data_IF_928318226244
#
_entry.id   IF_928318226244
#
_cell.length_a   1.000
_cell.length_b   1.000
_cell.length_c   1.000
_cell.angle_alpha   90.00
_cell.angle_beta   90.00
_cell.angle_gamma   90.00
#
_symmetry.space_group_name_H-M   'P 1'
#
loop_
_entity.id
_entity.type
_entity.pdbx_description
1 polymer ?
#
# COMPACT_ATOMS: atom_id res chain seq x y z
N UNK A 1 23.13 19.68 3.99
CA UNK A 1 21.94 18.87 3.34
C UNK A 1 22.54 17.40 3.20
N UNK A 2 22.35 16.58 3.67
CA UNK A 2 22.70 15.34 3.16
C UNK A 2 21.89 15.48 1.64
N UNK A 3 22.82 15.34 0.56
CA UNK A 3 22.14 15.29 -0.72
C UNK A 3 21.95 13.28 -0.74
N UNK A 4 20.93 12.74 -0.28
CA UNK A 4 20.42 11.68 -1.16
C UNK A 4 20.21 11.20 -2.51
N UNK A 5 20.35 10.19 -2.69
CA UNK A 5 20.46 9.54 -4.49
C UNK A 5 18.63 9.79 -4.53
N UNK A 6 17.78 9.39 -3.50
CA UNK A 6 16.90 9.23 -3.56
C UNK A 6 15.91 9.29 -2.68
N UNK A 7 14.47 8.31 -2.45
CA UNK A 7 13.85 8.04 -1.06
C UNK A 7 13.19 6.56 -1.56
N UNK A 8 13.54 5.65 0.10
CA UNK A 8 12.09 4.81 0.12
C UNK A 8 11.18 5.34 1.33
N UNK A 9 10.31 4.73 1.56
CA UNK A 9 9.41 4.89 2.79
C UNK A 9 9.18 3.26 3.17
N UNK A 10 8.35 3.77 4.44
CA UNK A 10 7.37 3.06 5.15
C UNK A 10 5.99 3.49 5.33
N UNK A 11 4.94 2.82 5.03
CA UNK A 11 3.56 3.11 5.14
C UNK A 11 2.52 2.52 5.63
N UNK A 12 2.62 2.61 7.12
CA UNK A 12 1.43 1.75 7.63
C UNK A 12 0.42 2.21 7.55
N UNK A 13 -0.73 1.37 7.31
CA UNK A 13 -2.20 1.71 8.28
C UNK A 13 -2.63 1.50 9.41
N UNK A 14 -3.09 2.87 10.04
CA UNK A 14 -2.91 2.44 11.48
C UNK A 14 -3.95 2.12 12.61
N UNK A 15 -4.21 0.37 11.36
CA UNK A 15 -5.13 -0.21 12.47
C UNK A 15 -4.95 -1.17 13.03
N UNK A 16 -4.32 -1.00 13.98
CA UNK A 16 -3.86 -1.89 15.18
C UNK A 16 -2.23 -1.73 15.25
N UNK A 17 -1.91 -2.85 16.10
CA UNK A 17 -0.34 -2.71 16.47
C UNK A 17 0.27 -3.42 15.57
N UNK A 18 1.42 -2.89 14.77
CA UNK A 18 2.85 -3.49 14.07
C UNK A 18 2.74 -5.17 14.55
N UNK A 19 2.70 -6.32 13.88
CA UNK A 19 2.90 -7.35 13.95
C UNK A 19 4.11 -7.59 13.82
N UNK A 20 4.99 -8.40 13.97
CA UNK A 20 6.30 -9.36 13.28
C UNK A 20 6.49 -8.63 11.42
N UNK A 21 5.61 -9.42 10.63
CA UNK A 21 5.31 -9.61 9.41
C UNK A 21 5.45 -8.20 8.93
N UNK A 22 5.26 -7.30 9.67
CA UNK A 22 5.15 -6.00 9.52
C UNK A 22 6.47 -5.07 9.82
N UNK A 23 6.70 -5.24 11.26
CA UNK A 23 8.14 -5.01 11.23
C UNK A 23 9.19 -5.43 10.69
N UNK A 24 9.04 -6.72 10.21
CA UNK A 24 9.98 -6.82 9.58
C UNK A 24 10.45 -6.65 7.89
N UNK A 25 9.20 -5.90 7.30
CA UNK A 25 9.05 -5.17 6.34
C UNK A 25 8.87 -3.75 6.44
N UNK A 26 8.75 -3.24 7.47
CA UNK A 26 9.72 -2.22 7.57
C UNK A 26 10.98 -1.97 7.72
N UNK A 27 12.06 -3.35 9.00
CA UNK A 27 13.50 -3.12 8.41
C UNK A 27 13.88 -3.70 6.98
N UNK A 28 13.24 -3.92 6.32
CA UNK A 28 13.24 -4.32 4.71
C UNK A 28 13.37 -3.05 3.96
N UNK A 29 12.37 -2.25 4.06
CA UNK A 29 12.60 -0.93 3.22
C UNK A 29 13.06 0.42 3.63
N UNK A 30 13.67 -0.18 5.48
CA UNK A 30 14.81 0.84 5.70
C UNK A 30 16.21 0.35 5.33
N UNK A 31 16.86 -0.61 5.09
CA UNK A 31 17.50 -1.26 4.92
C UNK A 31 17.77 -1.31 3.16
N UNK A 32 16.72 -1.44 2.80
CA UNK A 32 16.92 -0.82 1.07
C UNK A 32 17.34 0.32 0.70
N UNK A 33 16.30 1.51 1.58
CA UNK A 33 16.89 2.53 1.29
C UNK A 33 18.55 3.11 1.96
N UNK A 34 18.72 2.45 2.95
CA UNK A 34 19.46 3.28 3.62
C UNK A 34 21.10 2.90 2.58
N UNK A 35 21.21 1.24 2.35
CA UNK A 35 22.03 0.37 1.49
C UNK A 35 22.32 1.21 0.70
N UNK A 36 21.62 2.00 -0.19
CA UNK A 36 21.35 2.92 -1.17
C UNK A 36 21.58 4.59 -1.23
N UNK A 37 22.30 4.64 0.12
CA UNK A 37 22.17 6.13 0.30
C UNK A 37 20.86 7.04 0.08
N UNK A 38 19.59 6.87 0.19
CA UNK A 38 17.96 7.29 0.38
C UNK A 38 17.63 7.20 1.40
N UNK A 39 17.23 8.67 1.22
CA UNK A 39 16.16 9.51 2.44
C UNK A 39 15.51 7.71 2.49
N UNK A 40 15.07 8.01 3.95
CA UNK A 40 14.03 6.71 4.34
C UNK A 40 12.64 7.51 4.83
N UNK A 41 11.49 7.77 4.51
CA UNK A 41 10.37 8.30 4.96
C UNK A 41 9.40 7.50 5.83
N UNK A 42 8.65 8.44 6.62
CA UNK A 42 7.55 7.41 7.33
C UNK A 42 6.16 8.16 7.21
N UNK A 43 5.06 7.26 6.63
CA UNK A 43 3.91 7.70 6.20
C UNK A 43 3.05 6.93 6.77
N UNK A 44 1.75 7.75 7.55
CA UNK A 44 0.63 7.27 8.39
C UNK A 44 -0.39 6.80 6.90
N UNK A 45 -1.21 6.29 6.74
CA UNK A 45 -1.52 5.72 5.28
C UNK A 45 -3.77 4.98 6.17
N UNK A 46 -3.76 6.70 7.07
CA UNK A 46 -5.10 7.06 7.70
C UNK A 46 -6.20 7.50 6.84
N UNK A 47 -6.50 7.22 5.80
CA UNK A 47 -7.01 7.66 4.84
C UNK A 47 -8.40 6.94 4.93
N UNK A 48 -8.55 5.43 5.63
CA UNK A 48 -10.04 5.30 5.89
C UNK A 48 -10.31 5.10 7.29
N UNK A 49 -10.78 6.50 7.53
CA UNK A 49 -11.36 6.81 8.82
C UNK A 49 -12.26 5.95 9.95
N UNK A 50 -12.64 4.92 9.12
CA UNK A 50 -13.47 3.46 10.22
C UNK A 50 -12.42 2.75 10.85
N UNK A 51 -11.57 2.94 10.61
CA UNK A 51 -10.36 1.79 10.51
C UNK A 51 -9.23 2.41 11.24
N UNK A 52 -8.85 3.85 10.82
CA UNK A 52 -7.83 4.36 11.23
C UNK A 52 -7.88 4.84 12.91
N UNK A 53 -6.60 5.16 13.85
CA UNK A 53 -7.27 5.89 14.70
C UNK A 53 -5.00 6.12 15.34
N UNK A 54 -5.67 7.91 15.27
CA UNK A 54 -4.31 8.53 16.30
C UNK A 54 -3.76 7.96 17.10
N UNK A 55 -4.62 6.79 18.33
CA UNK A 55 -3.41 6.22 18.85
C UNK A 55 -2.66 4.78 18.58
N UNK A 56 -3.51 4.13 17.32
CA UNK A 56 -2.24 3.61 16.69
C UNK A 56 -1.56 4.08 15.96
N UNK A 57 -1.49 5.07 15.58
CA UNK A 57 -0.53 5.89 14.66
C UNK A 57 0.74 6.21 15.58
N UNK A 58 0.37 6.90 16.67
CA UNK A 58 1.61 7.24 18.02
C UNK A 58 2.08 6.01 18.19
N UNK A 59 1.30 4.45 18.24
CA UNK A 59 2.12 3.87 18.80
C UNK A 59 3.10 2.98 17.84
N UNK A 60 2.55 3.10 16.58
CA UNK A 60 3.44 2.23 15.46
C UNK A 60 4.55 3.09 15.43
N UNK A 61 4.48 4.42 15.21
CA UNK A 61 5.63 5.32 15.09
C UNK A 61 6.36 5.03 16.49
N UNK A 62 6.16 4.95 17.64
CA UNK A 62 6.89 4.38 18.62
C UNK A 62 7.49 3.24 18.34
N UNK A 63 6.75 2.19 18.16
CA UNK A 63 6.90 0.86 17.66
C UNK A 63 8.46 0.91 16.98
N UNK A 64 8.47 1.60 15.81
CA UNK A 64 9.48 1.87 14.88
C UNK A 64 10.71 2.57 15.20
N UNK A 65 10.29 3.54 16.15
CA UNK A 65 11.23 4.14 17.06
C UNK A 65 12.38 3.20 17.84
N UNK A 66 11.69 2.59 18.80
CA UNK A 66 12.23 1.60 19.95
C UNK A 66 12.64 0.59 19.34
N UNK A 67 12.35 0.04 17.93
CA UNK A 67 13.28 -0.83 17.29
C UNK A 67 14.41 -0.49 16.67
N UNK A 68 14.76 0.78 16.77
CA UNK A 68 16.19 1.13 16.52
C UNK A 68 16.06 2.14 14.74
N UNK A 69 14.68 2.07 14.47
CA UNK A 69 14.39 2.56 12.72
C UNK A 69 14.50 4.51 12.88
N UNK A 70 15.52 4.96 12.13
CA UNK A 70 15.30 6.57 12.30
C UNK A 70 14.28 6.31 10.60
N UNK A 71 13.83 7.67 10.30
CA UNK A 71 13.46 8.68 9.48
C UNK A 71 13.84 9.48 8.94
N UNK A 72 13.97 9.94 7.54
CA UNK A 72 14.13 11.83 7.69
C UNK A 72 13.04 12.76 7.21
N UNK A 73 12.72 13.80 7.81
CA UNK A 73 11.84 14.65 7.59
C UNK A 73 10.56 14.42 8.68
N UNK A 74 9.76 15.04 8.57
CA UNK A 74 8.33 14.56 9.39
C UNK A 74 7.63 13.55 8.84
N UNK A 75 6.92 13.15 9.85
CA UNK A 75 6.16 12.13 9.31
C UNK A 75 4.65 12.68 8.76
N UNK A 76 4.30 11.57 7.44
CA UNK A 76 3.32 12.48 6.62
C UNK A 76 2.18 11.60 6.97
N UNK A 77 1.16 12.20 7.05
CA UNK A 77 -0.36 11.82 7.08
C UNK A 77 -1.40 11.76 6.07
N UNK A 78 -2.23 10.96 5.55
CA UNK A 78 -2.94 10.78 4.35
C UNK A 78 -4.10 11.71 4.90
N UNK A 79 -4.53 11.43 5.88
CA UNK A 79 -5.31 12.29 6.11
C UNK A 79 -5.23 14.36 5.67
N UNK A 80 -4.25 14.44 6.26
CA UNK A 80 -3.62 15.77 5.61
C UNK A 80 -3.96 16.29 4.22
N UNK A 81 -3.66 15.30 3.22
CA UNK A 81 -3.52 15.42 2.27
C UNK A 81 -4.77 15.74 0.61
N UNK A 82 -5.62 15.45 1.29
CA UNK A 82 -6.96 15.45 0.61
C UNK A 82 -7.40 16.77 -0.79
N UNK A 83 -6.61 17.40 0.07
CA UNK A 83 -6.45 18.35 -1.25
C UNK A 83 -6.11 18.07 -2.76
N UNK A 84 -4.70 17.27 -2.00
CA UNK A 84 -3.47 16.99 -3.44
C UNK A 84 -4.44 15.92 -4.31
N UNK A 85 -4.71 15.12 -3.49
CA UNK A 85 -5.93 13.85 -3.89
C UNK A 85 -6.96 14.24 -4.75
N UNK A 86 -7.70 15.21 -4.60
CA UNK A 86 -8.57 16.02 -5.45
C UNK A 86 -8.06 16.74 -6.72
N UNK A 87 -6.83 17.22 -6.27
CA UNK A 87 -6.23 17.61 -7.51
C UNK A 87 -5.78 16.66 -8.79
N UNK A 88 -5.32 16.10 -8.17
CA UNK A 88 -5.05 14.60 -8.91
C UNK A 88 -6.19 13.95 -9.45
N UNK A 89 -7.02 13.58 -8.99
CA UNK A 89 -8.19 13.25 -9.34
C UNK A 89 -8.93 14.46 -10.57
N UNK A 90 -9.00 15.21 -10.28
CA UNK A 90 -9.46 16.30 -11.96
C UNK A 90 -8.72 16.24 -13.14
N UNK A 91 -7.27 15.49 -13.20
CA UNK A 91 -6.19 15.38 -13.96
C UNK A 91 -6.29 14.19 -14.86
N UNK A 92 -7.18 12.94 -14.15
CA UNK A 92 -7.69 11.79 -14.72
C UNK A 92 -8.93 11.39 -15.70
N UNK A 93 -9.26 10.93 -16.21
CA UNK A 93 -10.43 10.55 -16.94
C UNK A 93 -10.89 9.69 -16.07
N UNK A 94 -12.55 10.28 -15.58
CA UNK A 94 -13.32 9.24 -14.66
C UNK A 94 -14.64 9.57 -15.35
N UNK A 95 -15.35 8.92 -13.78
CA UNK A 95 -16.95 8.77 -14.17
C UNK A 95 -16.93 7.88 -12.82
N UNK A 96 -18.64 8.30 -12.55
CA UNK A 96 -19.44 8.41 -11.61
C UNK A 96 -19.76 6.43 -11.79
N UNK A 97 -19.31 5.66 -10.61
CA UNK A 97 -19.94 4.15 -10.79
C UNK A 97 -21.40 4.33 -9.24
N UNK A 98 -22.37 4.17 -9.59
CA UNK A 98 -23.18 3.72 -8.69
C UNK A 98 -23.35 2.17 -8.39
N UNK A 99 -23.04 1.03 -8.36
CA UNK A 99 -22.83 -0.40 -7.98
C UNK A 99 -22.51 -0.09 -6.38
N UNK A 100 -23.32 -1.17 -5.48
CA UNK A 100 -22.73 -1.41 -4.57
C UNK A 100 -21.43 -2.51 -4.51
N UNK A 101 -20.73 -2.91 -3.31
CA UNK A 101 -19.42 -4.04 -3.49
C UNK A 101 -20.89 -5.30 -3.66
N UNK A 102 -21.86 -5.29 -3.48
CA UNK A 102 -22.36 -7.11 -3.86
C UNK A 102 -22.51 -6.66 -5.25
N UNK A 103 -23.27 -6.15 -5.75
CA UNK A 103 -23.59 -5.78 -7.06
C UNK A 103 -22.20 -6.59 -8.29
N UNK A 104 -20.56 -5.78 -7.58
CA UNK A 104 -19.86 -6.29 -8.54
C UNK A 104 -19.48 -7.33 -7.99
N UNK A 105 -19.01 -7.89 -7.27
CA UNK A 105 -19.07 -9.27 -6.34
C UNK A 105 -19.93 -9.88 -7.29
N UNK A 106 -21.03 -9.92 -7.23
CA UNK A 106 -21.96 -10.93 -8.47
C UNK A 106 -21.92 -10.77 -9.50
N UNK A 107 -21.37 -9.64 -10.24
CA UNK A 107 -21.20 -9.63 -12.03
C UNK A 107 -19.94 -9.88 -12.09
N UNK A 108 -18.16 -10.15 -11.35
CA UNK A 108 -17.59 -10.64 -11.43
C UNK A 108 -17.46 -12.03 -11.07
N UNK A 109 -18.63 -12.84 -11.02
CA UNK A 109 -18.57 -14.54 -10.98
C UNK A 109 -18.83 -14.52 -12.30
N UNK A 110 -19.72 -13.60 -13.34
CA UNK A 110 -20.21 -14.51 -14.23
C UNK A 110 -19.58 -15.00 -15.07
N UNK A 111 -19.22 -16.04 -16.04
CA UNK A 111 -18.80 -16.70 -17.12
C UNK A 111 -17.84 -15.99 -17.76
N UNK A 112 -16.50 -16.24 -18.25
CA UNK A 112 -15.23 -15.42 -18.39
C UNK A 112 -15.38 -13.97 -17.71
N UNK A 113 -15.51 -13.65 -16.80
CA UNK A 113 -15.15 -12.21 -15.89
C UNK A 113 -13.86 -12.90 -14.94
N UNK A 114 -12.94 -12.15 -14.99
CA UNK A 114 -11.72 -11.85 -14.10
C UNK A 114 -12.50 -11.99 -12.58
N UNK A 115 -11.82 -12.40 -11.79
CA UNK A 115 -12.37 -12.21 -10.29
C UNK A 115 -11.82 -11.03 -9.31
N UNK A 116 -12.71 -10.28 -9.24
CA UNK A 116 -12.07 -8.84 -8.34
C UNK A 116 -12.31 -7.78 -9.39
N UNK A 117 -12.19 -8.24 -10.69
CA UNK A 117 -12.29 -6.93 -11.79
C UNK A 117 -13.31 -6.19 -11.86
N UNK A 118 -13.34 -4.79 -12.05
CA UNK A 118 -14.86 -4.42 -12.14
C UNK A 118 -15.17 -4.51 -13.68
N UNK A 119 -16.56 -4.78 -14.27
CA UNK A 119 -17.24 -5.06 -15.67
C UNK A 119 -17.35 -4.17 -16.23
N UNK A 120 -17.38 -2.80 -15.56
CA UNK A 120 -17.59 -1.33 -16.17
C UNK A 120 -19.09 -1.54 -16.43
N UNK A 121 -20.07 -1.72 -15.53
CA UNK A 121 -21.37 -1.82 -15.33
C UNK A 121 -21.94 -0.10 -15.35
N UNK A 122 -21.42 0.76 -15.24
CA UNK A 122 -21.57 2.44 -15.15
C UNK A 122 -20.69 2.90 -16.06
N UNK A 123 -20.07 2.52 -17.02
CA UNK A 123 -18.57 3.45 -17.76
C UNK A 123 -19.21 4.08 -18.66
N UNK A 124 -20.26 3.52 -19.42
CA UNK A 124 -21.28 3.93 -20.99
C UNK A 124 -22.50 4.29 -20.53
N UNK A 125 -22.94 4.76 -19.57
CA UNK A 125 -24.48 5.39 -19.09
C UNK A 125 -24.83 6.66 -19.66
N UNK A 126 -26.12 6.92 -20.19
CA UNK A 126 -26.69 7.86 -20.56
C UNK A 126 -26.61 8.87 -19.64
N UNK A 127 -26.79 10.07 -19.99
CA UNK A 127 -27.10 10.72 -18.92
C UNK A 127 -28.51 10.78 -17.94
N UNK A 128 -29.12 10.26 -18.71
CA UNK A 128 -30.64 10.34 -18.00
C UNK A 128 -30.67 9.25 -16.85
N UNK A 129 -29.72 7.71 -17.82
CA UNK A 129 -29.58 6.73 -16.46
C UNK A 129 -28.37 7.10 -15.30
N UNK A 130 -27.60 7.91 -15.69
CA UNK A 130 -27.01 8.80 -14.62
C UNK A 130 -27.87 9.65 -13.59
N UNK A 131 -28.52 10.41 -14.04
CA UNK A 131 -29.57 11.23 -13.23
C UNK A 131 -30.27 10.14 -12.51
N UNK A 132 -31.17 9.45 -13.30
CA UNK A 132 -31.99 8.29 -12.39
C UNK A 132 -31.27 7.63 -11.29
N UNK A 133 -29.70 6.87 -11.34
CA UNK A 133 -28.93 6.31 -10.20
C UNK A 133 -28.80 6.97 -8.95
N UNK A 134 -27.91 8.61 -9.74
CA UNK A 134 -27.66 9.10 -8.72
C UNK A 134 -28.37 9.98 -7.60
N UNK A 135 -29.96 10.24 -8.31
CA UNK A 135 -31.19 10.26 -7.70
C UNK A 135 -31.38 9.07 -6.25
N UNK A 136 -31.30 7.97 -6.86
CA UNK A 136 -31.89 7.11 -5.92
C UNK A 136 -30.71 7.10 -4.91
N UNK A 137 -29.45 6.87 -5.23
CA UNK A 137 -28.20 7.24 -4.04
C UNK A 137 -28.28 8.54 -3.16
N UNK A 138 -28.84 9.72 -3.73
CA UNK A 138 -29.03 10.52 -2.62
C UNK A 138 -30.17 10.20 -1.80
N UNK A 139 -31.50 9.25 -2.32
CA UNK A 139 -32.45 8.66 -1.60
C UNK A 139 -31.91 7.97 -0.44
N UNK A 140 -30.75 7.50 -0.51
CA UNK A 140 -30.23 6.70 0.37
C UNK A 140 -29.48 6.95 1.29
N UNK A 141 -28.42 8.62 1.44
CA UNK A 141 -27.25 9.69 1.72
C UNK A 141 -26.62 8.86 1.49
N UNK A 142 -26.43 8.83 0.02
CA UNK A 142 -24.97 8.24 -0.27
C UNK A 142 -24.68 8.91 -1.92
N UNK A 143 -23.55 8.74 -2.22
CA UNK A 143 -22.84 9.49 -3.60
C UNK A 143 -22.14 8.51 -4.20
N UNK A 144 -21.57 8.63 -5.20
CA UNK A 144 -21.62 7.77 -6.45
C UNK A 144 -20.04 7.37 -5.55
N UNK A 145 -19.75 6.14 -6.05
CA UNK A 145 -17.66 5.99 -6.54
C UNK A 145 -17.57 6.98 -7.74
N UNK A 146 -15.93 7.40 -7.65
CA UNK A 146 -15.68 7.81 -8.81
C UNK A 146 -14.23 7.10 -9.21
N UNK A 147 -14.18 6.78 -10.40
CA UNK A 147 -13.53 5.28 -11.24
C UNK A 147 -12.45 5.87 -12.34
N UNK A 148 -11.80 5.20 -12.35
CA UNK A 148 -10.78 5.51 -13.53
C UNK A 148 -11.46 5.25 -14.65
N UNK A 149 -11.33 6.43 -16.12
CA UNK A 149 -11.54 5.59 -17.62
C UNK A 149 -10.71 4.89 -17.63
N UNK A 150 -9.96 4.10 -17.77
CA UNK A 150 -9.19 3.39 -18.04
C UNK A 150 -8.87 3.19 -19.41
N UNK A 151 -7.88 3.14 -20.27
CA UNK A 151 -7.50 2.88 -21.81
C UNK A 151 -6.96 1.58 -21.86
N UNK A 152 -6.14 1.96 -20.97
CA UNK A 152 -4.88 0.35 -21.03
C UNK A 152 -5.96 -0.99 -20.66
N UNK A 153 -5.63 -2.14 -20.63
CA UNK A 153 -6.16 -3.48 -20.34
C UNK A 153 -5.01 -4.26 -19.29
N UNK A 154 -3.67 -3.84 -19.32
CA UNK A 154 -2.97 -4.42 -18.77
C UNK A 154 -1.52 -3.00 -19.12
N UNK A 155 -0.70 -3.31 -18.22
CA UNK A 155 0.58 -2.27 -17.84
C UNK A 155 1.72 -3.24 -17.64
N UNK A 156 2.73 -3.16 -17.72
CA UNK A 156 3.89 -3.63 -17.45
C UNK A 156 4.87 -2.83 -16.02
N UNK A 157 5.33 -3.37 -15.40
CA UNK A 157 6.20 -3.05 -14.67
C UNK A 157 7.76 -3.45 -14.31
N UNK A 158 8.49 -3.44 -13.85
CA UNK A 158 9.61 -3.89 -13.32
C UNK A 158 9.79 -3.69 -11.94
N UNK A 159 9.89 -5.52 -11.36
CA UNK A 159 10.53 -5.68 -10.09
C UNK A 159 11.21 -6.05 -9.44
N UNK A 160 11.97 -5.61 -8.53
CA UNK A 160 13.32 -6.22 -8.31
C UNK A 160 13.70 -7.82 -8.12
N UNK A 161 12.63 -8.23 -7.43
CA UNK A 161 12.84 -10.13 -7.25
C UNK A 161 11.73 -10.58 -8.15
N UNK A 162 10.93 -9.71 -8.54
CA UNK A 162 10.03 -10.98 -9.65
C UNK A 162 9.93 -10.46 -10.98
N UNK A 163 11.02 -9.64 -11.52
CA UNK A 163 11.53 -9.09 -12.82
C UNK A 163 10.79 -8.44 -13.49
N UNK A 164 10.26 -8.84 -14.77
CA UNK A 164 9.12 -7.75 -15.55
C UNK A 164 7.56 -8.21 -15.44
N UNK A 165 6.78 -7.72 -14.88
CA UNK A 165 5.64 -8.08 -14.01
C UNK A 165 4.47 -7.65 -15.30
N UNK A 166 4.01 -8.34 -16.18
CA UNK A 166 2.80 -7.60 -16.69
C UNK A 166 1.44 -7.82 -15.65
N UNK A 167 0.24 -7.15 -15.49
CA UNK A 167 -0.67 -7.02 -14.94
C UNK A 167 -1.92 -6.87 -15.31
N UNK A 168 -3.02 -6.55 -14.70
CA UNK A 168 -4.22 -6.45 -15.24
C UNK A 168 -4.68 -5.05 -14.96
N UNK A 169 -5.35 -4.05 -15.49
CA UNK A 169 -5.78 -3.03 -15.37
C UNK A 169 -7.17 -2.75 -15.69
N UNK A 170 -8.20 -2.25 -14.65
CA UNK A 170 -9.15 -1.92 -14.78
C UNK A 170 -9.89 -0.66 -14.86
N UNK A 171 -10.99 -0.43 -14.17
CA UNK A 171 -11.87 0.98 -14.21
C UNK A 171 -11.65 1.22 -12.54
N UNK A 172 -10.27 1.30 -11.96
CA UNK A 172 -10.40 1.46 -10.55
C UNK A 172 -11.23 2.28 -9.86
N UNK A 173 -11.28 2.17 -8.33
CA UNK A 173 -11.72 2.96 -8.01
C UNK A 173 -10.80 3.97 -7.47
N UNK A 174 -10.70 5.44 -7.63
CA UNK A 174 -10.09 6.72 -7.00
C UNK A 174 -10.56 7.41 -6.50
N UNK A 175 -11.94 7.02 -6.19
CA UNK A 175 -12.59 7.60 -4.63
C UNK A 175 -14.02 6.65 -4.63
N UNK A 176 -13.88 6.17 -3.37
CA UNK A 176 -14.94 5.77 -2.31
C UNK A 176 -16.34 6.18 -2.37
N UNK A 177 -17.57 5.95 -2.86
CA UNK A 177 -18.84 6.31 -2.56
C UNK A 177 -19.17 5.68 -1.57
N UNK A 178 -20.84 6.61 -1.65
CA UNK A 178 -21.41 5.43 0.39
C UNK A 178 -21.94 6.78 1.00
N UNK A 179 -22.39 6.48 2.17
CA UNK A 179 -22.40 7.53 3.01
C UNK A 179 -21.19 8.32 3.66
N UNK A 180 -19.90 7.52 3.71
CA UNK A 180 -18.45 8.84 4.10
C UNK A 180 -17.78 8.15 2.95
N UNK A 181 -17.65 8.52 2.12
CA UNK A 181 -16.88 8.75 0.64
C UNK A 181 -15.55 8.90 1.22
N UNK A 182 -14.74 8.21 1.32
CA UNK A 182 -13.12 8.43 1.17
C UNK A 182 -12.29 8.03 0.20
N UNK A 183 -11.23 8.65 0.18
CA UNK A 183 -10.17 8.21 -0.95
C UNK A 183 -9.57 6.68 -1.10
N UNK A 184 -9.38 6.52 -2.33
CA UNK A 184 -8.73 4.99 -2.14
C UNK A 184 -7.48 5.04 -2.64
N UNK A 185 -6.73 3.91 -1.71
CA UNK A 185 -5.88 3.63 -1.47
C UNK A 185 -4.47 4.27 -2.67
N UNK A 186 -4.71 3.46 -3.68
CA UNK A 186 -4.15 3.44 -5.20
C UNK A 186 -4.16 4.81 -5.82
N UNK A 187 -4.94 5.86 -5.15
CA UNK A 187 -4.64 7.30 -5.92
C UNK A 187 -3.62 7.74 -4.69
N UNK A 188 -4.28 7.48 -3.40
CA UNK A 188 -3.40 8.32 -2.88
C UNK A 188 -1.99 7.93 -2.10
N UNK A 189 -1.92 6.25 -2.52
CA UNK A 189 -0.35 5.87 -2.63
C UNK A 189 0.28 6.48 -3.26
N UNK A 190 -0.07 6.72 -4.31
CA UNK A 190 0.57 7.57 -6.08
C UNK A 190 0.94 8.52 -5.56
N UNK A 191 -0.05 9.58 -5.57
CA UNK A 191 0.50 10.53 -4.92
C UNK A 191 1.39 11.48 -4.34
N UNK A 192 1.64 10.43 -2.77
CA UNK A 192 2.28 10.49 -2.00
C UNK A 192 3.88 10.27 -2.27
N UNK A 193 3.97 8.75 -2.66
CA UNK A 193 5.15 8.44 -3.42
C UNK A 193 5.88 9.73 -4.25
N UNK A 194 5.05 10.13 -5.08
CA UNK A 194 5.77 11.37 -5.92
C UNK A 194 5.69 12.17 -5.22
N UNK A 195 5.07 13.05 -3.94
CA UNK A 195 5.58 13.91 -3.52
C UNK A 195 6.41 13.70 -2.48
N UNK A 196 6.83 12.38 -1.68
CA UNK A 196 8.06 12.53 -0.74
C UNK A 196 9.20 12.06 -1.63
N UNK A 197 9.04 11.52 -3.05
CA UNK A 197 10.04 11.82 -4.27
C UNK A 197 10.89 10.14 -3.70
N UNK A 198 9.48 9.46 -3.69
CA UNK A 198 9.79 7.65 -3.59
C UNK A 198 10.22 7.00 -4.58
N UNK A 199 11.35 7.21 -4.87
CA UNK A 199 11.64 6.37 -6.21
C UNK A 199 11.83 5.32 -6.22
N UNK A 200 11.68 4.45 -4.48
CA UNK A 200 12.01 2.82 -4.54
C UNK A 200 10.80 2.58 -3.09
N UNK A 201 10.17 1.51 -3.92
CA UNK A 201 8.72 0.87 -3.16
C UNK A 201 9.17 -0.24 -2.62
N UNK A 202 9.40 -0.63 -1.41
CA UNK A 202 9.24 -1.89 -0.66
C UNK A 202 8.12 -2.07 -0.14
N UNK A 203 7.68 -3.38 -0.27
CA UNK A 203 6.46 -3.56 0.23
C UNK A 203 6.25 -5.01 0.40
N UNK A 204 5.50 -5.60 0.62
CA UNK A 204 5.03 -7.28 0.97
C UNK A 204 4.72 -7.62 -0.40
N UNK A 205 4.93 -8.96 -0.82
CA UNK A 205 4.50 -9.18 -2.16
C UNK A 205 2.85 -9.89 -2.48
N UNK A 206 1.98 -9.68 -1.78
CA UNK A 206 0.50 -9.43 -1.53
C UNK A 206 -0.07 -8.30 -2.54
N UNK A 207 0.85 -7.27 -2.37
CA UNK A 207 0.98 -6.01 -3.26
C UNK A 207 1.08 -5.93 -5.12
N UNK A 208 1.85 -7.03 -5.29
CA UNK A 208 2.78 -7.72 -6.40
C UNK A 208 1.58 -6.91 -7.41
N UNK A 209 0.23 -7.36 -7.67
CA UNK A 209 -0.48 -7.50 -8.34
C UNK A 209 -1.49 -6.10 -8.39
N UNK A 210 -0.93 -5.19 -7.42
CA UNK A 210 -1.70 -3.65 -7.44
C UNK A 210 -0.52 -2.96 -8.15
N UNK A 211 0.61 -3.14 -8.55
CA UNK A 211 1.82 -2.47 -8.97
C UNK A 211 1.56 -2.11 -10.50
N UNK A 212 1.00 -2.75 -11.02
CA UNK A 212 1.10 -2.74 -13.09
C UNK A 212 -0.61 -1.11 -12.51
N UNK A 213 -1.10 -1.65 -11.55
CA UNK A 213 -1.97 -0.32 -11.79
C UNK A 213 -1.94 1.30 -11.22
N UNK A 214 -1.23 0.43 -10.24
CA UNK A 214 -0.25 2.03 -9.63
C UNK A 214 0.57 2.49 -10.93
N UNK A 215 1.15 2.19 -10.96
CA UNK A 215 2.10 2.60 -12.36
C UNK A 215 1.94 3.06 -13.53
N UNK A 216 0.25 2.36 -14.12
CA UNK A 216 -0.43 3.11 -15.03
C UNK A 216 -1.19 4.44 -14.24
N UNK A 217 -1.62 4.50 -12.98
CA UNK A 217 -2.23 5.78 -12.85
C UNK A 217 -0.71 6.69 -12.32
N UNK A 218 0.00 6.70 -12.35
CA UNK A 218 1.19 7.19 -11.77
C UNK A 218 1.72 7.70 -13.45
N UNK A 219 1.74 6.76 -14.85
CA UNK A 219 1.71 7.45 -15.97
C UNK A 219 0.29 8.45 -16.90
N UNK A 220 -0.53 8.59 -16.18
CA UNK A 220 -1.53 8.76 -16.27
C UNK A 220 -1.63 10.38 -15.81
N UNK A 221 -0.69 10.71 -14.66
CA UNK A 221 -0.36 11.89 -13.97
C UNK A 221 0.67 12.18 -14.04
N UNK A 222 1.49 11.63 -14.95
CA UNK A 222 3.14 12.23 -15.27
C UNK A 222 3.64 12.10 -14.63
N UNK A 223 3.61 11.38 -13.42
CA UNK A 223 4.43 11.37 -12.13
C UNK A 223 5.28 10.35 -12.51
N UNK A 224 6.52 10.24 -11.89
CA UNK A 224 7.87 9.48 -11.87
C UNK A 224 7.32 8.05 -11.20
N UNK A 225 7.63 6.68 -11.92
CA UNK A 225 6.82 5.34 -11.25
C UNK A 225 8.63 4.70 -10.73
N UNK A 226 8.13 4.21 -9.56
CA UNK A 226 9.17 3.89 -8.42
C UNK A 226 9.69 2.38 -8.86
N UNK A 227 10.80 2.14 -8.73
CA UNK A 227 11.52 0.92 -8.60
C UNK A 227 10.54 -0.02 -7.56
N UNK A 228 9.80 -1.20 -7.79
CA UNK A 228 9.38 -2.19 -7.12
C UNK A 228 9.78 -3.11 -6.40
N UNK A 229 10.39 -3.24 -5.26
CA UNK A 229 10.96 -4.88 -4.50
C UNK A 229 9.74 -4.93 -3.51
N UNK A 230 8.89 -6.72 -4.13
CA UNK A 230 8.33 -6.72 -3.18
C UNK A 230 8.84 -8.15 -2.60
N UNK A 231 8.80 -7.82 -1.42
CA UNK A 231 9.43 -8.61 -0.39
C UNK A 231 8.20 -9.96 0.20
N UNK A 232 9.08 -10.92 0.34
CA UNK A 232 8.30 -12.79 0.89
C UNK A 232 8.26 -11.99 1.76
N UNK A 233 6.37 -12.48 2.16
CA UNK A 233 5.60 -12.21 3.60
C UNK A 233 6.06 -13.36 4.61
N UNK A 234 5.21 -12.96 5.86
CA UNK A 234 5.66 -13.94 7.13
C UNK A 234 4.06 -14.69 7.14
N UNK A 235 4.02 -15.67 7.20
CA UNK A 235 3.31 -16.64 7.44
C UNK A 235 3.52 -17.00 8.57
N UNK A 236 2.67 -17.94 9.17
CA UNK A 236 2.28 -18.89 10.51
C UNK A 236 2.29 -20.06 10.17
N UNK A 237 2.18 -20.91 10.66
CA UNK A 237 2.78 -22.20 10.86
C UNK A 237 1.82 -23.54 10.24
N UNK A 238 0.49 -22.63 9.75
CA UNK A 238 -0.76 -23.41 8.63
C UNK A 238 -0.04 -22.97 7.18
N UNK A 239 0.63 -21.92 7.34
CA UNK A 239 0.99 -21.49 5.66
C UNK A 239 -0.08 -20.58 5.35
N UNK A 240 -0.53 -19.87 6.43
CA UNK A 240 -1.29 -18.50 6.34
C UNK A 240 -0.19 -17.02 6.31
N UNK A 241 -1.17 -15.78 5.89
CA UNK A 241 -0.65 -14.88 6.04
C UNK A 241 -1.24 -14.65 7.23
N UNK A 242 -0.06 -13.71 8.09
CA UNK A 242 0.08 -13.24 9.19
C UNK A 242 -0.82 -12.19 9.46
N UNK A 243 -2.06 -12.19 9.97
CA UNK A 243 -3.12 -11.50 10.54
C UNK A 243 -3.11 -11.00 11.47
N UNK A 244 -3.87 -9.88 11.59
CA UNK A 244 -3.93 -9.19 13.22
C UNK A 244 -3.95 -10.07 14.32
N UNK A 245 -5.12 -10.98 13.56
CA UNK A 245 -5.87 -12.35 14.49
C UNK A 245 -4.75 -13.51 15.21
N UNK A 246 -3.78 -13.56 14.27
CA UNK A 246 -2.91 -14.50 14.05
C UNK A 246 -1.57 -13.88 14.35
N UNK A 247 -1.26 -13.05 14.16
CA UNK A 247 0.04 -11.91 14.97
C UNK A 247 0.19 -10.60 16.17
N UNK A 248 -1.25 -11.31 16.73
CA UNK A 248 -1.43 -10.00 17.37
C UNK A 248 -0.76 -10.31 18.99
N UNK A 249 0.02 -11.53 18.73
CA UNK A 249 0.96 -12.49 19.68
C UNK A 249 2.45 -11.90 19.98
N UNK A 250 2.72 -11.33 18.61
CA UNK A 250 4.50 -11.16 17.97
C UNK A 250 4.57 -9.84 18.05
N UNK A 251 4.13 -8.79 18.60
CA UNK A 251 4.11 -7.53 18.77
C UNK A 251 5.06 -6.76 19.81
N UNK A 252 5.60 -5.62 19.63
CA UNK A 252 6.45 -4.82 20.47
C UNK A 252 5.32 -4.58 21.75
N UNK A 253 4.24 -5.10 21.89
CA UNK A 253 2.94 -5.18 23.21
C UNK A 253 3.40 -6.59 24.20
N UNK A 254 4.06 -7.80 23.55
CA UNK A 254 4.68 -9.03 23.82
C UNK A 254 5.97 -9.49 24.16
N UNK A 255 6.84 -8.48 23.46
CA UNK A 255 8.02 -8.78 22.70
C UNK A 255 9.17 -7.70 22.78
N UNK A 256 9.75 -7.19 24.00
CA UNK A 256 10.88 -5.97 23.94
C UNK A 256 11.83 -6.63 22.64
N UNK A 257 11.76 -4.54 22.17
CA UNK A 257 12.48 -4.21 21.00
C UNK A 257 14.09 -5.30 21.03
N UNK A 258 14.44 -5.22 21.81
CA UNK A 258 15.96 -5.65 22.05
C UNK A 258 15.75 -7.64 21.93
N UNK A 259 14.68 -8.29 22.14
CA UNK A 259 14.38 -9.64 21.66
C UNK A 259 13.77 -9.47 20.33
N UNK A 260 12.89 -8.92 19.87
CA UNK A 260 12.27 -8.74 18.51
C UNK A 260 13.22 -8.34 17.20
N UNK A 261 14.17 -7.56 17.59
CA UNK A 261 15.16 -7.47 16.42
C UNK A 261 16.16 -8.17 15.69
N UNK A 262 16.75 -9.00 17.06
CA UNK A 262 17.78 -10.15 16.49
C UNK A 262 16.20 -11.33 15.94
N UNK A 263 15.35 -10.91 16.19
CA UNK A 263 14.35 -12.51 15.61
C UNK A 263 14.16 -12.03 14.39
N UNK A 264 13.97 -10.28 13.87
CA UNK A 264 13.69 -10.11 12.52
C UNK A 264 15.14 -10.59 11.85
N UNK A 265 16.05 -9.89 12.02
CA UNK A 265 17.28 -10.44 11.14
C UNK A 265 17.73 -11.94 11.57
N UNK A 266 17.52 -12.22 12.57
CA UNK A 266 17.53 -13.89 12.01
C UNK A 266 16.72 -14.58 10.98
N UNK A 267 15.25 -13.66 10.95
CA UNK A 267 14.28 -14.07 9.50
C UNK A 267 14.77 -13.87 8.59
N UNK A 268 15.49 -12.76 8.37
CA UNK A 268 16.21 -12.54 7.08
C UNK A 268 17.88 -13.08 6.68
N UNK A 269 18.11 -14.39 7.67
CA UNK A 269 19.42 -14.87 7.50
C UNK A 269 20.89 -14.08 7.78
N UNK A 270 20.01 -13.27 9.10
CA UNK A 270 21.52 -12.40 9.60
C UNK A 270 21.67 -12.47 11.32
N UNK A 271 22.90 -12.29 11.90
CA UNK A 271 23.10 -12.65 13.26
C UNK A 271 23.33 -10.42 13.16
N UNK A 272 22.32 -10.36 13.99
CA UNK A 272 22.90 -8.43 14.30
C UNK A 272 21.68 -7.96 15.69
N UNK A 273 22.21 -7.68 16.00
CA UNK A 273 21.61 -7.09 17.25
C UNK A 273 20.21 -5.74 17.25
N UNK A 274 21.13 -4.83 16.29
CA UNK A 274 20.68 -3.39 16.14
C UNK A 274 20.39 -3.24 14.58
N UNK A 275 19.96 -2.63 13.79
CA UNK A 275 19.33 -1.98 12.57
C UNK A 275 21.08 -1.90 12.05
N UNK A 276 21.60 -0.73 12.68
CA UNK A 276 23.33 -0.14 12.08
C UNK A 276 24.38 -1.44 12.06
N UNK A 277 24.13 -2.64 13.27
CA UNK A 277 24.38 -3.83 12.84
C UNK A 277 24.48 -4.29 10.77
N UNK A 278 23.10 -4.56 11.36
CA UNK A 278 22.25 -5.65 9.78
C UNK A 278 22.63 -4.98 8.54
N UNK A 279 22.29 -3.44 8.77
CA UNK A 279 22.81 -2.39 7.41
C UNK A 279 24.33 -3.25 6.60
N UNK A 280 25.21 -3.03 7.98
CA UNK A 280 26.21 -3.38 7.22
C UNK A 280 26.88 -4.66 6.84
N UNK A 281 26.35 -5.56 7.18
CA UNK A 281 25.63 -6.90 6.28
C UNK A 281 25.21 -7.26 5.29
N UNK A 282 23.93 -6.06 5.24
CA UNK A 282 22.23 -6.58 4.50
C UNK A 282 22.92 -6.36 2.77
N UNK A 283 22.63 -7.14 2.22
CA UNK A 283 23.00 -7.75 0.55
C UNK A 283 21.37 -8.28 0.37
N UNK A 284 20.58 -7.14 -0.39
CA UNK A 284 19.31 -7.69 -1.11
C UNK A 284 19.98 -8.91 -1.90
N UNK A 285 20.69 -9.32 -2.78
CA UNK A 285 20.67 -10.41 -3.40
C UNK A 285 20.20 -11.45 -2.73
N UNK A 286 20.93 -11.92 -1.93
CA UNK A 286 20.70 -12.61 -0.85
C UNK A 286 19.30 -12.81 0.47
N UNK A 287 18.17 -11.89 -0.16
CA UNK A 287 17.75 -12.51 0.93
C UNK A 287 16.18 -13.54 0.10
N UNK A 288 16.16 -14.87 0.91
CA UNK A 288 14.77 -15.35 0.56
C UNK A 288 13.79 -14.97 -0.06
N UNK A 289 13.59 -15.64 -1.44
CA UNK A 289 11.94 -15.46 -2.42
C UNK A 289 10.90 -16.20 -1.86
N UNK A 290 11.34 -17.32 -0.68
CA UNK A 290 10.38 -17.72 0.15
C UNK A 290 9.42 -16.97 0.81
N UNK A 291 8.55 -16.91 1.49
CA UNK A 291 7.59 -16.47 3.03
C UNK A 291 8.71 -17.22 3.88
N UNK A 292 8.55 -16.42 4.90
CA UNK A 292 9.04 -16.98 6.13
C UNK A 292 8.09 -17.70 7.09
N UNK A 293 8.35 -18.56 7.33
CA UNK A 293 7.31 -19.49 8.05
C UNK A 293 7.27 -19.06 10.11
N UNK A 294 6.97 -18.45 10.91
CA UNK A 294 6.98 -18.00 12.05
C UNK A 294 6.56 -18.96 12.53
N UNK A 295 7.38 -19.59 13.30
CA UNK A 295 7.37 -20.85 14.59
C UNK A 295 6.72 -20.00 15.73
#
# INVERSE_FOLDING_TARGET
MTDFVGAGRYAPSPSGDLHFGNLRTAVLAWLFARTTGRAFYLRVEDIDTGRSSAESAARQIADLADLGLDWDGEVLYQSQRFEDYAAALVKLPHYECYCSRKEIAEASQAPHSIPGHYPGTCRDLTEDERMFKRAELIGQDRVPALRLRAEATKWQIHDYYAGEVVGEVDDMVLRRGGSQPDWAYNLAVVVDDAYQGADQVVRGDDLLSSAPRQAYLAHLLQLPVPEYVHVPLVMNAAGQRLSKRDGAEVTLRSMRPQEMFPRIAASLSYGAETPPELLKQFQPERLSREPFVLK
#
